data_IF_295425102943
#
_entry.id   IF_295425102943
#
_cell.length_a   1.000
_cell.length_b   1.000
_cell.length_c   1.000
_cell.angle_alpha   90.00
_cell.angle_beta   90.00
_cell.angle_gamma   90.00
#
_symmetry.space_group_name_H-M   'P 1'
#
loop_
_entity.id
_entity.type
_entity.pdbx_description
1 polymer ?
#
# COMPACT_ATOMS: atom_id res chain seq x y z
N UNK A 1 -20.26 37.94 33.97
CA UNK A 1 -18.88 38.23 33.07
C UNK A 1 -18.44 37.30 33.84
N UNK A 2 -18.18 36.41 32.55
CA UNK A 2 -17.16 35.18 32.61
C UNK A 2 -15.76 35.32 32.66
N UNK A 3 -14.95 34.55 33.83
CA UNK A 3 -13.71 34.80 34.05
C UNK A 3 -13.18 33.28 33.27
N UNK A 4 -12.74 33.27 32.41
CA UNK A 4 -12.13 32.28 31.41
C UNK A 4 -10.43 31.68 32.54
N UNK A 5 -10.57 30.51 32.40
CA UNK A 5 -9.36 30.21 33.31
C UNK A 5 -8.55 30.09 32.27
N UNK A 6 -7.14 30.41 32.43
CA UNK A 6 -6.13 29.80 30.90
C UNK A 6 -5.37 28.86 31.65
N UNK A 7 -5.71 27.71 30.97
CA UNK A 7 -4.38 26.57 31.51
C UNK A 7 -3.55 26.77 30.28
N UNK A 8 -2.13 27.10 30.86
CA UNK A 8 -1.28 27.10 30.71
C UNK A 8 -0.45 25.98 30.65
N UNK A 9 -0.47 25.16 29.26
CA UNK A 9 -0.13 23.43 29.25
C UNK A 9 1.61 23.87 28.79
N UNK A 10 2.55 23.89 30.03
CA UNK A 10 4.34 23.79 29.36
C UNK A 10 4.10 21.94 29.02
N UNK A 11 4.46 21.93 27.49
CA UNK A 11 5.14 20.81 26.65
C UNK A 11 6.57 20.66 27.22
N UNK A 12 7.13 19.91 27.98
CA UNK A 12 8.36 19.22 28.07
C UNK A 12 8.36 18.92 27.04
N UNK A 13 9.86 19.34 26.04
CA UNK A 13 10.67 19.30 25.45
C UNK A 13 11.32 18.31 25.68
N UNK A 14 10.35 16.71 26.02
CA UNK A 14 11.75 15.59 25.81
C UNK A 14 12.75 15.41 24.56
N UNK A 15 14.15 15.91 24.76
CA UNK A 15 15.12 15.81 24.09
C UNK A 15 15.48 14.41 23.33
N UNK A 16 15.04 13.85 22.30
CA UNK A 16 14.84 12.51 22.10
C UNK A 16 16.54 12.50 21.70
N UNK A 17 17.00 11.62 22.27
CA UNK A 17 18.96 11.39 22.13
C UNK A 17 18.93 10.76 20.75
N UNK A 18 19.57 11.54 19.86
CA UNK A 18 20.12 10.77 18.76
C UNK A 18 20.42 9.68 18.51
N UNK A 19 19.51 8.53 18.37
CA UNK A 19 19.93 7.32 18.31
C UNK A 19 19.23 7.28 16.79
N UNK A 20 19.66 7.24 15.67
CA UNK A 20 18.78 6.66 14.51
C UNK A 20 18.64 5.78 14.48
N UNK A 21 17.31 5.19 14.63
CA UNK A 21 15.91 4.12 14.27
C UNK A 21 16.41 3.81 12.94
N UNK A 22 17.54 3.62 11.88
CA UNK A 22 17.29 2.60 10.54
C UNK A 22 16.59 1.74 11.09
N UNK A 23 15.34 1.64 10.34
CA UNK A 23 14.32 0.20 9.97
C UNK A 23 12.97 0.82 10.27
N UNK A 24 12.35 2.08 10.17
CA UNK A 24 11.10 2.54 10.15
C UNK A 24 10.24 1.70 9.05
N UNK A 25 8.66 1.41 9.80
CA UNK A 25 8.43 0.38 8.87
C UNK A 25 7.05 1.24 8.52
N UNK A 26 6.31 1.80 7.84
CA UNK A 26 5.34 1.78 6.82
C UNK A 26 3.87 1.26 7.74
N UNK A 27 3.09 1.96 7.66
CA UNK A 27 1.85 1.73 8.35
C UNK A 27 1.31 0.12 7.14
N UNK A 28 1.10 -1.23 8.04
CA UNK A 28 0.58 -2.10 7.80
C UNK A 28 -1.02 -2.32 6.98
N UNK A 29 -0.77 -2.47 5.61
CA UNK A 29 -1.88 -2.80 4.78
C UNK A 29 -2.11 -4.26 5.23
N UNK A 30 -3.10 -4.70 5.09
CA UNK A 30 -3.57 -6.22 5.00
C UNK A 30 -3.06 -6.60 3.74
N UNK A 31 -2.49 -7.83 3.86
CA UNK A 31 -1.20 -8.51 3.51
C UNK A 31 -2.03 -9.24 2.46
N UNK A 32 -2.57 -9.05 1.23
CA UNK A 32 -3.11 -9.42 -0.16
C UNK A 32 -2.44 -10.39 -0.68
N UNK A 33 -2.93 -11.71 -0.53
CA UNK A 33 -2.12 -13.09 -1.11
C UNK A 33 -2.64 -12.56 -2.89
N UNK A 34 -2.14 -12.66 -3.62
CA UNK A 34 -2.21 -13.41 -4.93
C UNK A 34 -2.93 -11.84 -5.59
N UNK A 35 -3.52 -11.23 -5.54
CA UNK A 35 -3.57 -9.66 -5.91
C UNK A 35 -1.69 -9.14 -6.07
N UNK A 36 -1.60 -8.35 -7.49
CA UNK A 36 -0.86 -7.69 -8.35
C UNK A 36 -1.55 -6.94 -7.30
N UNK A 37 -0.43 -5.80 -6.19
CA UNK A 37 -0.51 -4.87 -5.41
C UNK A 37 0.16 -3.89 -5.89
N UNK A 38 -0.66 -2.57 -5.60
CA UNK A 38 0.37 -1.17 -5.93
C UNK A 38 0.07 -0.68 -4.90
N UNK A 39 1.21 0.06 -3.61
CA UNK A 39 0.94 0.43 -3.01
C UNK A 39 1.45 1.95 -3.23
N UNK A 40 0.83 3.05 -3.15
CA UNK A 40 0.83 4.33 -3.78
C UNK A 40 0.96 5.25 -1.87
N UNK A 41 1.77 6.20 -1.94
CA UNK A 41 2.73 6.44 -0.21
C UNK A 41 2.45 8.32 -1.03
N UNK A 42 1.20 8.69 -0.35
CA UNK A 42 1.25 10.63 -0.41
C UNK A 42 1.59 10.75 0.73
N UNK A 43 2.94 11.41 0.65
CA UNK A 43 3.48 11.87 1.68
C UNK A 43 3.34 13.52 1.89
N UNK A 44 2.67 14.28 2.49
CA UNK A 44 2.21 15.44 2.80
C UNK A 44 3.16 15.88 3.44
N UNK A 45 4.37 17.08 2.73
CA UNK A 45 4.81 17.88 2.76
C UNK A 45 4.15 19.25 3.96
N UNK A 46 2.90 19.41 3.43
CA UNK A 46 2.51 20.60 4.08
C UNK A 46 0.83 20.59 4.03
N UNK A 47 0.32 20.87 5.24
CA UNK A 47 -1.19 20.63 5.44
C UNK A 47 -1.90 21.46 5.06
N UNK A 48 -1.30 22.11 4.15
CA UNK A 48 -2.26 22.80 3.47
C UNK A 48 -3.01 22.12 2.39
N UNK A 49 -2.45 21.02 2.20
CA UNK A 49 -2.75 19.85 0.75
C UNK A 49 -4.60 19.92 0.89
N UNK A 50 -5.39 20.22 0.54
CA UNK A 50 -6.72 20.52 1.23
C UNK A 50 -7.51 19.48 -0.07
N UNK A 51 -7.62 19.29 -1.36
CA UNK A 51 -8.04 18.60 -1.75
C UNK A 51 -7.90 17.06 -2.28
N UNK A 52 -7.72 16.29 -1.74
CA UNK A 52 -7.15 14.79 -1.05
C UNK A 52 -7.57 13.84 -1.87
N UNK A 53 -9.41 13.92 -1.68
CA UNK A 53 -9.80 12.78 -2.28
C UNK A 53 -10.30 13.17 -3.55
N UNK A 54 -9.64 14.69 -4.19
CA UNK A 54 -9.87 14.38 -5.85
C UNK A 54 -8.64 14.06 -6.78
N UNK A 55 -7.70 14.42 -5.51
CA UNK A 55 -6.22 13.72 -6.36
C UNK A 55 -6.22 12.05 -5.77
N UNK A 56 -7.32 11.69 -5.05
CA UNK A 56 -6.83 10.34 -4.86
C UNK A 56 -7.84 9.56 -6.69
N UNK A 57 -8.78 10.55 -6.49
CA UNK A 57 -9.96 10.05 -7.64
C UNK A 57 -9.04 9.96 -8.67
N UNK A 58 -8.31 11.03 -8.91
CA UNK A 58 -7.34 11.08 -10.37
C UNK A 58 -6.20 9.75 -10.73
N UNK A 59 -5.86 9.75 -9.55
CA UNK A 59 -5.24 8.62 -9.34
C UNK A 59 -5.74 6.98 -9.68
N UNK A 60 -6.81 6.66 -9.15
CA UNK A 60 -7.76 5.37 -9.07
C UNK A 60 -7.84 5.78 -10.35
N UNK A 61 -8.94 6.84 -11.36
CA UNK A 61 -9.46 6.56 -12.42
C UNK A 61 -8.76 6.37 -13.89
N UNK A 62 -7.21 6.75 -13.39
CA UNK A 62 -5.88 6.82 -14.38
C UNK A 62 -5.75 5.34 -14.11
N UNK A 63 -5.27 4.61 -13.07
CA UNK A 63 -4.98 3.01 -12.99
C UNK A 63 -6.23 2.46 -13.58
N UNK A 64 -7.36 2.47 -13.56
CA UNK A 64 -8.51 1.89 -13.85
C UNK A 64 -8.83 1.94 -14.94
N UNK A 65 -8.24 3.03 -16.09
CA UNK A 65 -8.69 2.97 -17.48
C UNK A 65 -7.65 2.23 -18.25
N UNK A 66 -6.70 1.72 -17.56
CA UNK A 66 -5.53 0.50 -17.88
C UNK A 66 -6.36 -1.04 -18.19
N UNK A 67 -7.53 -1.08 -17.34
CA UNK A 67 -8.37 -2.40 -17.48
C UNK A 67 -7.87 -3.70 -16.55
N UNK A 68 -7.16 -3.28 -15.40
CA UNK A 68 -7.35 -3.97 -14.59
C UNK A 68 -8.47 -4.62 -13.11
N UNK A 69 -9.51 -3.82 -13.43
CA UNK A 69 -9.87 -3.97 -11.97
C UNK A 69 -10.35 -5.22 -11.72
N UNK A 70 -10.15 -6.28 -11.85
CA UNK A 70 -10.58 -7.39 -10.98
C UNK A 70 -8.95 -7.72 -10.46
N UNK A 71 -8.27 -7.57 -11.12
CA UNK A 71 -6.70 -8.24 -10.35
C UNK A 71 -5.57 -8.11 -9.88
N UNK A 72 -5.81 -6.47 -9.90
CA UNK A 72 -4.88 -5.62 -9.18
C UNK A 72 -5.57 -4.65 -8.07
N UNK A 73 -4.72 -4.98 -6.80
CA UNK A 73 -5.25 -4.08 -5.58
C UNK A 73 -4.23 -2.56 -5.36
N UNK A 74 -4.75 -1.54 -5.84
CA UNK A 74 -4.74 -0.26 -5.42
C UNK A 74 -4.58 0.13 -3.91
N UNK A 75 -3.62 0.55 -3.16
CA UNK A 75 -3.35 1.05 -1.84
C UNK A 75 -3.23 2.46 -1.87
N UNK A 76 -3.40 3.06 -1.49
CA UNK A 76 -3.78 4.68 -1.51
C UNK A 76 -3.66 4.74 0.60
N UNK A 77 -2.06 5.79 0.76
CA UNK A 77 -2.10 5.96 2.07
C UNK A 77 -1.48 7.06 1.95
N UNK A 78 -1.98 8.17 3.00
CA UNK A 78 -1.64 9.66 3.07
C UNK A 78 -0.86 9.02 4.56
N UNK A 79 0.42 9.67 4.38
CA UNK A 79 1.31 9.75 5.08
C UNK A 79 1.19 11.59 6.23
N UNK A 80 0.85 11.55 6.86
CA UNK A 80 -0.24 13.08 7.25
C UNK A 80 1.01 12.94 8.72
N UNK A 81 0.49 14.50 9.84
CA UNK A 81 0.59 14.65 10.67
C UNK A 81 -0.18 13.60 11.54
N UNK A 82 -0.70 12.74 11.54
CA UNK A 82 -1.65 11.75 12.42
C UNK A 82 -0.39 10.38 12.47
N UNK A 83 0.23 10.07 11.27
CA UNK A 83 1.35 9.16 11.58
C UNK A 83 1.98 8.98 12.65
N UNK A 84 2.75 8.34 12.98
CA UNK A 84 3.14 7.89 14.44
C UNK A 84 4.62 8.53 13.96
N UNK A 85 5.34 8.59 12.61
CA UNK A 85 6.65 8.62 12.66
C UNK A 85 6.96 9.61 11.80
N UNK A 86 5.71 10.40 11.67
CA UNK A 86 5.44 11.93 10.48
C UNK A 86 6.47 12.63 11.08
N UNK A 87 6.80 13.07 12.83
CA UNK A 87 7.54 14.04 13.05
C UNK A 87 9.25 14.07 12.57
N UNK A 88 9.52 12.41 12.51
CA UNK A 88 10.67 12.60 11.87
C UNK A 88 11.02 12.87 10.25
N UNK A 89 10.14 12.63 9.43
CA UNK A 89 9.99 12.89 8.21
C UNK A 89 10.04 14.43 8.38
N UNK A 90 8.99 15.30 9.02
CA UNK A 90 9.07 16.85 8.85
C UNK A 90 9.83 17.61 9.69
N UNK A 91 10.46 16.88 10.10
CA UNK A 91 12.26 17.40 10.97
C UNK A 91 13.47 17.51 9.72
N UNK A 92 13.26 16.71 8.72
CA UNK A 92 14.49 16.35 7.38
C UNK A 92 13.50 16.83 6.42
N UNK A 93 12.43 16.04 6.29
CA UNK A 93 12.32 17.08 4.70
C UNK A 93 11.47 18.27 4.78
N UNK A 94 11.92 19.33 4.10
CA UNK A 94 11.66 20.53 4.23
C UNK A 94 11.18 20.79 2.39
N UNK A 95 10.32 22.02 1.94
CA UNK A 95 10.38 22.40 0.67
C UNK A 95 11.69 23.06 0.25
N UNK A 96 12.36 22.71 -0.72
CA UNK A 96 13.08 23.07 -1.44
C UNK A 96 12.81 23.60 -2.93
N UNK A 97 12.81 24.45 -3.56
CA UNK A 97 11.93 25.27 -4.69
C UNK A 97 12.53 24.49 -5.86
N UNK A 98 14.07 23.70 -5.65
CA UNK A 98 14.57 23.29 -7.03
C UNK A 98 14.08 21.61 -7.06
N UNK A 99 13.51 21.30 -7.82
CA UNK A 99 12.47 19.80 -8.20
C UNK A 99 13.63 18.68 -8.18
N UNK A 100 14.79 18.97 -8.75
CA UNK A 100 15.59 18.32 -8.69
C UNK A 100 16.29 17.49 -7.43
N UNK A 101 16.68 18.76 -6.56
CA UNK A 101 17.40 18.85 -5.04
C UNK A 101 16.12 17.96 -4.46
N UNK A 102 14.76 18.62 -4.35
CA UNK A 102 13.79 17.92 -3.80
C UNK A 102 13.62 16.46 -4.12
N UNK A 103 13.30 16.03 -5.03
CA UNK A 103 13.04 14.38 -5.31
C UNK A 103 13.95 13.78 -4.88
N UNK A 104 15.85 14.44 -5.02
CA UNK A 104 16.90 13.28 -4.63
C UNK A 104 16.74 13.46 -3.27
N UNK A 105 16.75 14.51 -2.34
CA UNK A 105 16.67 15.10 -0.87
C UNK A 105 15.49 13.66 -0.42
N UNK A 106 14.18 13.39 -0.74
CA UNK A 106 13.21 13.33 -0.79
C UNK A 106 13.26 11.48 -0.97
N UNK A 107 13.97 10.88 -2.46
CA UNK A 107 14.27 9.47 -2.52
C UNK A 107 15.30 8.82 -0.98
N UNK A 108 16.56 9.97 -1.10
CA UNK A 108 17.47 9.79 -0.11
C UNK A 108 16.80 9.12 1.40
N UNK A 109 15.96 10.40 1.74
CA UNK A 109 15.18 9.91 3.39
C UNK A 109 14.61 8.59 3.34
N UNK A 110 13.96 8.33 2.47
CA UNK A 110 12.93 6.98 1.93
C UNK A 110 13.73 5.86 1.98
N UNK A 111 15.23 5.75 1.35
CA UNK A 111 15.76 4.97 0.97
C UNK A 111 16.65 4.72 2.46
N UNK A 112 16.83 5.90 3.02
CA UNK A 112 17.86 5.62 4.03
C UNK A 112 17.11 4.53 5.26
N UNK A 113 15.58 5.04 5.74
CA UNK A 113 14.84 5.05 6.72
C UNK A 113 13.92 3.89 6.40
N UNK A 114 13.74 3.73 5.21
CA UNK A 114 12.45 2.43 5.55
C UNK A 114 12.99 1.59 4.59
N UNK A 115 12.44 0.23 4.66
CA UNK A 115 12.36 -0.94 3.88
C UNK A 115 11.50 -0.83 2.75
N UNK A 116 12.53 -0.91 1.59
CA UNK A 116 12.22 -0.37 -0.12
C UNK A 116 11.30 -1.62 -0.84
N UNK A 117 10.33 -1.79 -1.26
CA UNK A 117 9.67 -2.63 -1.83
C UNK A 117 9.31 -2.52 -2.83
N UNK A 118 9.49 -3.21 -3.55
CA UNK A 118 9.06 -3.08 -5.68
C UNK A 118 7.65 -3.23 -6.09
N UNK A 119 7.39 -3.12 -5.23
CA UNK A 119 5.64 -2.61 -5.33
C UNK A 119 5.45 -1.12 -4.84
N UNK A 120 5.81 -0.47 -3.93
CA UNK A 120 5.77 0.81 -3.27
C UNK A 120 6.37 1.54 -3.95
N UNK A 121 5.02 2.79 -4.17
CA UNK A 121 5.53 4.08 -5.38
C UNK A 121 5.39 5.51 -3.82
N UNK A 122 6.50 6.56 -4.11
CA UNK A 122 6.25 7.31 -3.45
C UNK A 122 6.19 8.35 -3.93
N UNK A 123 4.72 9.63 -3.78
CA UNK A 123 4.88 11.11 -4.04
C UNK A 123 4.93 12.12 -3.00
N UNK A 124 5.70 12.53 -2.82
CA UNK A 124 6.09 14.05 -2.34
C UNK A 124 4.66 14.52 -2.62
N UNK A 125 4.33 15.08 -1.93
CA UNK A 125 2.80 16.22 -1.82
C UNK A 125 3.29 17.26 -1.39
N UNK A 126 2.57 18.56 -2.19
CA UNK A 126 2.98 19.67 -2.10
C UNK A 126 2.18 21.28 -2.37
N UNK A 127 1.53 21.87 -1.53
CA UNK A 127 0.55 22.87 -2.07
C UNK A 127 1.05 23.16 -3.24
N UNK A 128 1.96 24.17 -3.40
CA UNK A 128 2.53 25.24 -4.61
C UNK A 128 3.70 24.02 -5.35
N UNK A 129 3.53 24.28 -6.99
CA UNK A 129 4.89 23.92 -7.29
C UNK A 129 6.22 24.15 -6.96
N UNK A 130 7.21 23.52 -7.96
CA UNK A 130 8.24 23.53 -7.69
C UNK A 130 9.04 24.91 -8.43
N UNK A 131 10.35 25.03 -8.45
CA UNK A 131 11.22 26.39 -9.38
C UNK A 131 10.74 25.92 -10.98
N UNK A 132 10.50 27.23 -11.67
CA UNK A 132 10.61 27.40 -12.78
C UNK A 132 9.00 26.68 -13.33
N UNK A 133 7.86 27.08 -12.61
CA UNK A 133 6.22 26.45 -13.04
C UNK A 133 5.99 25.16 -13.57
N UNK A 134 6.92 24.18 -12.12
CA UNK A 134 6.66 22.66 -12.23
C UNK A 134 5.96 22.40 -11.05
N UNK A 135 4.59 21.83 -11.75
CA UNK A 135 3.65 20.89 -10.51
C UNK A 135 3.95 19.55 -10.42
N UNK A 136 5.08 18.84 -10.90
CA UNK A 136 5.11 17.58 -10.38
C UNK A 136 6.88 17.17 -11.05
N UNK A 137 7.65 16.22 -10.78
CA UNK A 137 8.36 15.81 -11.28
C UNK A 137 8.85 14.22 -10.99
N UNK A 138 8.83 13.16 -11.91
CA UNK A 138 9.54 11.58 -11.82
C UNK A 138 10.56 11.64 -12.51
N UNK A 139 11.56 10.67 -11.85
CA UNK A 139 12.23 9.83 -12.55
C UNK A 139 11.63 8.65 -13.26
N UNK A 140 11.61 8.37 -14.78
CA UNK A 140 10.81 7.65 -15.69
C UNK A 140 10.87 6.19 -15.02
N UNK A 141 10.47 5.50 -14.91
CA UNK A 141 10.47 3.95 -14.37
C UNK A 141 11.09 3.49 -12.82
N UNK A 142 10.60 5.32 -12.36
CA UNK A 142 10.93 4.84 -10.46
C UNK A 142 9.93 4.77 -9.99
N UNK A 143 9.89 4.70 -8.48
CA UNK A 143 9.09 4.68 -7.61
C UNK A 143 8.74 5.53 -6.71
N UNK A 144 9.34 7.01 -7.06
CA UNK A 144 9.82 8.28 -6.39
C UNK A 144 9.28 9.49 -7.75
N UNK A 145 8.27 10.26 -6.88
CA UNK A 145 8.10 11.16 -7.25
C UNK A 145 7.77 12.64 -6.47
N UNK A 146 7.86 13.79 -6.68
CA UNK A 146 7.04 14.52 -6.34
C UNK A 146 5.89 15.70 -7.37
N UNK A 147 4.89 16.31 -6.31
CA UNK A 147 3.99 16.90 -6.91
C UNK A 147 2.72 17.49 -5.94
N UNK A 148 2.56 18.91 -6.96
CA UNK A 148 1.93 19.99 -6.14
C UNK A 148 0.39 19.54 -6.50
N UNK A 149 -0.30 19.46 -5.37
CA UNK A 149 -2.06 20.10 -5.73
C UNK A 149 -2.73 21.42 -6.18
N UNK A 150 -1.69 22.21 -6.60
CA UNK A 150 -2.37 23.51 -7.59
C UNK A 150 -3.25 22.71 -8.92
N UNK A 151 -2.70 21.69 -8.99
CA UNK A 151 -3.73 20.20 -9.99
C UNK A 151 -3.98 19.09 -9.46
N UNK A 152 -4.99 18.78 -8.83
CA UNK A 152 -5.16 17.73 -8.42
C UNK A 152 -4.68 16.01 -9.40
N UNK A 153 -4.62 16.68 -10.66
CA UNK A 153 -4.55 15.72 -12.13
C UNK A 153 -2.63 15.23 -11.68
N UNK A 154 -1.80 16.45 -11.10
CA UNK A 154 -0.48 16.04 -10.88
C UNK A 154 0.38 14.88 -10.53
N UNK A 155 -0.35 14.54 -8.99
CA UNK A 155 0.24 13.09 -8.59
C UNK A 155 -0.01 11.63 -9.45
N UNK A 156 -1.24 11.84 -10.02
CA UNK A 156 -1.92 10.31 -11.24
C UNK A 156 -0.88 11.04 -12.73
N UNK A 157 -0.56 12.50 -13.18
CA UNK A 157 0.31 11.83 -14.22
C UNK A 157 1.39 11.58 -13.84
N UNK A 158 2.45 12.12 -12.85
CA UNK A 158 3.50 11.18 -12.16
C UNK A 158 3.87 9.94 -12.09
N UNK A 159 2.25 9.34 -11.26
CA UNK A 159 2.27 8.43 -11.53
C UNK A 159 2.62 7.58 -12.90
N UNK A 160 1.69 8.30 -13.57
CA UNK A 160 2.16 7.48 -14.92
C UNK A 160 3.27 7.69 -15.24
N UNK A 161 4.03 8.20 -15.18
CA UNK A 161 5.87 8.24 -15.60
C UNK A 161 6.44 6.98 -14.08
N UNK A 162 5.69 6.95 -13.53
CA UNK A 162 6.94 5.98 -12.68
C UNK A 162 6.34 4.62 -13.29
N UNK A 163 5.23 4.43 -13.89
CA UNK A 163 4.76 3.25 -14.30
C UNK A 163 5.12 2.93 -16.18
N UNK A 164 5.76 3.44 -16.33
CA UNK A 164 6.10 3.67 -17.64
C UNK A 164 5.23 4.41 -18.45
N UNK A 165 4.63 5.22 -18.18
CA UNK A 165 3.99 6.07 -19.59
C UNK A 165 4.60 7.36 -20.09
N UNK A 166 4.68 7.41 -21.24
CA UNK A 166 5.30 8.60 -21.82
C UNK A 166 4.23 9.86 -21.99
N UNK A 167 4.74 11.07 -22.25
CA UNK A 167 4.35 12.53 -22.99
C UNK A 167 3.71 12.06 -23.87
N UNK A 168 1.93 12.75 -24.33
CA UNK A 168 1.30 12.39 -25.81
C UNK A 168 0.90 13.88 -25.98
N UNK A 169 -0.06 13.75 -27.33
CA UNK A 169 -0.07 14.77 -27.50
C UNK A 169 -2.02 15.15 -27.63
N UNK A 170 -1.99 13.66 -26.80
CA UNK A 170 -4.10 13.56 -26.83
C UNK A 170 -4.39 14.33 -26.18
N UNK A 171 -5.37 15.04 -27.00
CA UNK A 171 -6.58 16.26 -26.41
C UNK A 171 -8.13 16.08 -26.96
N UNK A 172 -9.32 16.46 -26.51
CA UNK A 172 -10.63 16.67 -26.81
C UNK A 172 -11.07 18.38 -26.82
N UNK A 173 -11.12 18.88 -27.99
CA UNK A 173 -11.87 20.13 -28.17
C UNK A 173 -13.50 20.32 -27.79
N UNK A 174 -14.00 18.95 -27.87
CA UNK A 174 -15.65 18.99 -27.46
C UNK A 174 -15.96 19.12 -25.92
N UNK A 175 -14.62 18.04 -25.08
CA UNK A 175 -14.96 18.16 -23.92
C UNK A 175 -13.83 19.28 -23.30
N UNK A 176 -13.19 19.79 -23.74
CA UNK A 176 -12.36 20.54 -23.27
C UNK A 176 -11.03 20.17 -22.50
N UNK A 177 -10.83 18.30 -22.67
CA UNK A 177 -9.78 17.20 -22.20
C UNK A 177 -9.03 16.96 -23.05
N UNK A 178 -7.50 16.89 -22.32
CA UNK A 178 -6.58 15.88 -22.63
C UNK A 178 -6.21 14.49 -21.90
N UNK A 179 -5.82 14.04 -22.60
CA UNK A 179 -5.10 12.49 -21.78
C UNK A 179 -4.02 13.25 -20.84
N UNK A 180 -4.05 12.08 -19.37
CA UNK A 180 -3.64 12.37 -18.06
C UNK A 180 -1.63 12.39 -18.19
N UNK A 181 -1.36 12.41 -19.51
CA UNK A 181 -0.07 12.12 -19.90
C UNK A 181 0.17 13.37 -21.00
N UNK A 182 -0.65 14.43 -20.98
CA UNK A 182 -0.29 15.77 -21.61
C UNK A 182 0.49 16.01 -21.07
N UNK A 183 1.68 16.67 -21.49
CA UNK A 183 2.70 17.78 -21.22
C UNK A 183 2.56 19.28 -20.54
N UNK A 184 1.42 19.76 -21.39
CA UNK A 184 1.34 21.12 -21.04
C UNK A 184 0.10 21.41 -21.85
N UNK A 185 -0.88 21.66 -21.38
CA UNK A 185 -2.26 21.72 -21.91
C UNK A 185 -3.08 23.00 -21.47
N UNK A 186 -4.04 23.83 -21.95
CA UNK A 186 -4.76 24.61 -21.57
C UNK A 186 -5.47 24.02 -21.42
N UNK A 187 -5.97 22.25 -21.81
CA UNK A 187 -7.44 21.46 -21.58
C UNK A 187 -7.03 21.16 -20.38
N UNK A 188 -8.19 21.10 -19.13
CA UNK A 188 -8.04 19.97 -18.45
C UNK A 188 -7.63 18.49 -18.72
N UNK A 189 -6.52 17.74 -17.59
CA UNK A 189 -6.29 16.70 -17.50
C UNK A 189 -7.69 15.53 -17.55
N UNK A 190 -7.59 14.52 -17.94
CA UNK A 190 -8.98 13.52 -17.70
C UNK A 190 -7.86 12.40 -16.93
N UNK A 191 -8.74 11.95 -15.43
CA UNK A 191 -7.61 11.10 -15.42
C UNK A 191 -8.00 9.49 -16.03
N UNK A 192 -7.16 9.48 -17.36
CA UNK A 192 -7.12 8.14 -18.23
C UNK A 192 -6.32 8.36 -19.22
N UNK A 193 -5.94 6.70 -19.33
CA UNK A 193 -4.63 6.91 -20.58
C UNK A 193 -5.59 6.70 -22.02
N UNK A 194 -5.24 7.74 -23.28
CA UNK A 194 -5.96 7.94 -24.53
C UNK A 194 -5.20 6.97 -25.63
N UNK A 195 -3.83 6.88 -25.27
CA UNK A 195 -3.01 5.92 -25.88
C UNK A 195 -2.49 4.75 -25.66
N UNK A 196 -2.64 4.04 -26.71
CA UNK A 196 -2.75 2.51 -26.54
C UNK A 196 -0.99 2.54 -26.15
N UNK A 197 -0.20 3.18 -26.32
CA UNK A 197 1.25 2.75 -25.99
C UNK A 197 1.47 2.86 -24.57
N UNK A 198 0.85 4.00 -23.66
CA UNK A 198 0.54 4.46 -22.69
C UNK A 198 0.03 3.10 -21.91
N UNK A 199 -1.10 2.93 -22.11
CA UNK A 199 -1.93 1.52 -21.39
C UNK A 199 -0.95 0.68 -21.47
N UNK A 200 -0.41 0.40 -22.84
CA UNK A 200 0.70 -1.18 -22.72
C UNK A 200 1.59 -0.77 -21.44
N UNK A 201 2.38 0.69 -21.92
CA UNK A 201 3.56 0.58 -20.88
C UNK A 201 3.15 0.33 -19.83
N UNK A 202 2.20 0.47 -19.01
CA UNK A 202 1.67 0.67 -17.51
C UNK A 202 1.25 -1.01 -17.39
N UNK A 203 0.61 -1.49 -18.33
CA UNK A 203 0.44 -2.69 -18.26
C UNK A 203 1.72 -3.63 -17.69
N UNK A 204 2.22 -3.46 -18.78
CA UNK A 204 3.62 -4.07 -18.43
C UNK A 204 4.18 -3.59 -17.12
N UNK A 205 4.42 -2.60 -16.53
CA UNK A 205 4.38 -2.41 -15.08
C UNK A 205 3.64 -3.59 -13.85
N UNK A 206 2.32 -3.32 -14.06
CA UNK A 206 1.42 -4.23 -13.32
C UNK A 206 1.95 -5.89 -13.68
N UNK A 207 2.52 -6.33 -14.96
CA UNK A 207 2.55 -7.80 -14.85
C UNK A 207 4.00 -7.93 -14.45
N UNK A 208 5.13 -6.89 -13.64
CA UNK A 208 6.11 -7.17 -12.97
C UNK A 208 5.49 -7.39 -11.58
N UNK A 209 4.22 -6.75 -11.20
CA UNK A 209 3.70 -7.07 -10.12
C UNK A 209 3.20 -8.49 -9.39
N UNK A 210 3.43 -9.37 -10.57
CA UNK A 210 2.72 -10.67 -10.63
C UNK A 210 2.95 -11.34 -8.83
N UNK A 211 1.66 -10.97 -8.66
CA UNK A 211 1.72 -11.86 -6.94
C UNK A 211 1.51 -13.77 -7.21
N UNK A 212 0.35 -13.52 -8.26
CA UNK A 212 0.16 -14.88 -8.57
C UNK A 212 0.71 -14.98 -9.93
N UNK A 213 2.06 -16.14 -10.00
CA UNK A 213 2.47 -15.96 -11.33
C UNK A 213 1.54 -16.83 -12.05
N UNK A 214 1.67 -17.28 -13.34
CA UNK A 214 0.44 -17.87 -13.55
C UNK A 214 1.53 -19.27 -12.95
N UNK A 215 2.51 -19.81 -12.30
CA UNK A 215 2.52 -20.88 -11.24
C UNK A 215 1.31 -20.85 -10.38
N UNK A 216 0.55 -22.08 -10.05
CA UNK A 216 -0.12 -22.37 -9.10
C UNK A 216 -0.22 -22.30 -7.56
N UNK A 217 1.17 -21.82 -7.72
CA UNK A 217 1.97 -21.71 -5.50
C UNK A 217 2.07 -20.22 -5.59
N UNK A 218 1.99 -19.70 -4.05
CA UNK A 218 3.30 -18.62 -3.50
C UNK A 218 3.57 -19.15 -1.97
N UNK A 219 4.43 -18.73 -1.62
CA UNK A 219 5.33 -18.72 -0.53
C UNK A 219 5.63 -17.44 -0.14
N UNK A 220 5.08 -17.09 1.73
CA UNK A 220 5.10 -15.82 2.02
C UNK A 220 6.15 -16.10 3.45
N UNK A 221 7.13 -15.55 3.53
CA UNK A 221 7.69 -15.51 4.71
C UNK A 221 7.56 -14.50 5.77
N UNK A 222 7.11 -15.11 7.16
CA UNK A 222 6.88 -14.20 8.23
C UNK A 222 8.40 -13.36 8.89
N UNK A 223 8.22 -11.91 8.87
CA UNK A 223 9.24 -11.74 9.37
C UNK A 223 9.17 -11.23 11.12
N UNK A 224 10.33 -11.75 11.60
CA UNK A 224 10.53 -11.61 13.14
C UNK A 224 10.07 -10.09 14.21
N UNK A 225 9.75 -9.34 13.36
CA UNK A 225 9.43 -7.80 14.18
C UNK A 225 7.81 -7.50 14.00
N UNK A 226 7.31 -8.38 13.01
CA UNK A 226 5.88 -8.02 13.11
C UNK A 226 5.01 -8.49 14.28
N UNK A 227 4.90 -8.17 15.52
CA UNK A 227 4.33 -7.86 16.54
C UNK A 227 3.41 -7.10 16.71
N UNK A 228 2.55 -6.43 16.07
CA UNK A 228 1.38 -5.42 15.53
C UNK A 228 0.63 -6.18 15.47
N UNK A 229 -0.29 -5.90 16.24
CA UNK A 229 -1.89 -6.50 15.70
C UNK A 229 -2.41 -6.32 14.43
N UNK A 230 -2.16 -7.52 13.50
CA UNK A 230 -2.83 -7.30 12.48
C UNK A 230 -4.34 -7.47 12.53
N UNK A 231 -4.97 -7.75 13.16
CA UNK A 231 -6.62 -7.54 12.92
C UNK A 231 -7.47 -6.57 13.10
N UNK A 232 -6.33 -5.39 13.41
CA UNK A 232 -7.36 -3.60 12.92
C UNK A 232 -7.84 -3.53 12.24
N UNK A 233 -7.09 -4.48 11.18
CA UNK A 233 -8.14 -3.66 9.70
C UNK A 233 -8.56 -5.11 8.99
N UNK A 234 -9.20 -6.10 9.82
CA UNK A 234 -9.92 -6.97 9.60
C UNK A 234 -11.45 -6.96 10.46
N UNK A 235 -12.36 -7.94 9.61
CA UNK A 235 -13.41 -8.01 10.71
C UNK A 235 -13.35 -8.29 12.23
N UNK A 236 -13.85 -7.91 13.33
CA UNK A 236 -14.12 -8.84 14.56
C UNK A 236 -14.30 -10.50 14.22
N UNK A 237 -13.21 -11.38 14.17
CA UNK A 237 -13.28 -12.61 13.94
C UNK A 237 -14.11 -13.28 14.72
N UNK A 238 -15.28 -13.21 15.13
CA UNK A 238 -15.99 -13.78 16.08
C UNK A 238 -15.54 -15.45 16.38
N UNK A 239 -15.07 -15.80 17.62
CA UNK A 239 -14.46 -17.15 17.94
C UNK A 239 -13.03 -16.85 17.45
N UNK A 240 -12.02 -16.22 17.10
CA UNK A 240 -10.39 -16.44 17.48
C UNK A 240 -10.29 -16.44 18.82
N UNK A 241 -11.57 -17.56 19.34
CA UNK A 241 -10.46 -18.47 19.85
C UNK A 241 -9.39 -19.05 21.51
N UNK A 242 -10.05 -17.91 22.54
CA UNK A 242 -9.14 -18.16 23.48
C UNK A 242 -7.77 -17.79 23.48
N UNK A 243 -7.15 -17.43 22.74
CA UNK A 243 -5.82 -17.02 22.47
C UNK A 243 -5.06 -16.02 21.54
N UNK A 244 -4.76 -14.94 22.28
CA UNK A 244 -4.58 -13.45 22.17
C UNK A 244 -4.70 -12.72 20.68
N UNK A 245 -5.16 -12.26 20.07
CA UNK A 245 -5.78 -11.84 18.99
C UNK A 245 -4.91 -10.89 18.67
N UNK A 246 -4.16 -10.16 19.23
CA UNK A 246 -2.95 -9.38 19.13
C UNK A 246 -1.89 -9.94 18.74
N UNK A 247 -1.55 -11.07 18.35
CA UNK A 247 -0.05 -12.16 17.83
C UNK A 247 -0.41 -13.02 16.40
N UNK A 248 -1.93 -12.78 16.24
CA UNK A 248 -1.99 -13.25 14.86
C UNK A 248 -1.81 -12.56 13.38
N UNK A 249 -1.44 -13.12 12.65
CA UNK A 249 -0.99 -12.39 11.50
C UNK A 249 -2.40 -12.65 9.96
N UNK A 250 -2.44 -11.83 9.53
CA UNK A 250 -3.92 -11.76 9.04
C UNK A 250 -3.60 -11.36 7.48
N UNK A 251 -4.06 -12.46 6.66
CA UNK A 251 -3.91 -12.24 5.16
C UNK A 251 -5.14 -12.68 4.71
N UNK A 252 -5.40 -11.64 3.44
CA UNK A 252 -6.35 -11.82 2.80
C UNK A 252 -6.03 -12.11 1.39
N UNK A 253 -6.97 -13.68 0.83
CA UNK A 253 -6.77 -14.01 -0.16
C UNK A 253 -8.21 -14.19 -1.19
N UNK A 254 -8.09 -13.34 -2.24
CA UNK A 254 -8.81 -13.21 -3.01
C UNK A 254 -9.29 -14.64 -3.77
N UNK A 255 -10.46 -15.62 -3.90
CA UNK A 255 -10.85 -16.65 -4.15
C UNK A 255 -11.97 -16.73 -5.27
N UNK A 256 -11.33 -17.97 -5.99
CA UNK A 256 -12.10 -18.32 -7.01
C UNK A 256 -13.57 -19.78 -6.64
N UNK A 257 -14.46 -19.55 -6.65
CA UNK A 257 -15.46 -20.18 -6.67
C UNK A 257 -14.62 -22.29 -7.24
N UNK A 258 -14.03 -21.82 -8.31
CA UNK A 258 -14.09 -23.02 -9.71
C UNK A 258 -12.77 -23.73 -9.21
N UNK A 259 -12.01 -23.21 -8.30
CA UNK A 259 -10.98 -23.76 -7.59
C UNK A 259 -10.63 -24.00 -6.53
N UNK A 260 -9.90 -25.17 -6.25
CA UNK A 260 -9.65 -25.26 -5.04
C UNK A 260 -7.86 -24.93 -4.59
N UNK A 261 -8.32 -24.76 -3.25
CA UNK A 261 -6.68 -24.31 -2.47
C UNK A 261 -6.32 -25.27 -1.07
N UNK A 262 -4.72 -25.13 -1.33
CA UNK A 262 -3.99 -25.61 -0.70
C UNK A 262 -3.59 -24.70 0.39
N UNK A 263 -3.53 -24.64 2.26
CA UNK A 263 -2.76 -23.58 2.55
C UNK A 263 -1.94 -24.05 3.69
N UNK A 264 -0.67 -23.72 3.88
CA UNK A 264 0.13 -24.95 4.21
C UNK A 264 1.24 -23.85 4.85
N UNK A 265 1.58 -24.70 6.36
CA UNK A 265 2.71 -23.74 6.95
C UNK A 265 3.57 -24.37 6.78
N UNK A 266 4.77 -23.80 5.55
CA UNK A 266 6.04 -25.14 5.11
C UNK A 266 7.25 -25.21 6.55
N UNK A 267 7.22 -24.00 7.19
CA UNK A 267 8.42 -24.02 8.23
C UNK A 267 7.59 -22.95 9.05
N UNK A 268 8.18 -23.44 10.53
CA UNK A 268 7.70 -22.25 11.27
C UNK A 268 8.96 -22.66 12.64
N UNK A 269 9.24 -21.71 13.76
CA UNK A 269 9.97 -21.82 14.80
C UNK A 269 8.92 -22.11 16.00
N UNK A 270 7.49 -22.13 15.99
CA UNK A 270 6.89 -22.84 16.83
C UNK A 270 5.32 -23.15 16.32
N UNK A 271 4.72 -23.69 17.42
CA UNK A 271 3.47 -24.64 17.24
C UNK A 271 2.16 -23.75 16.68
N UNK A 272 2.35 -23.87 14.95
CA UNK A 272 1.59 -22.86 14.03
C UNK A 272 -0.36 -23.40 14.38
N UNK A 273 -1.46 -22.72 14.18
CA UNK A 273 -2.85 -23.06 14.05
C UNK A 273 -2.95 -22.10 13.14
N UNK A 274 -3.74 -22.45 11.76
CA UNK A 274 -4.01 -21.64 10.89
C UNK A 274 -5.63 -21.59 10.86
N UNK A 275 -6.04 -20.60 10.80
CA UNK A 275 -7.76 -20.58 10.85
C UNK A 275 -8.16 -19.85 9.54
N UNK A 276 -9.51 -19.65 8.71
CA UNK A 276 -9.55 -18.97 7.28
C UNK A 276 -11.12 -18.41 7.91
N UNK A 277 -11.44 -17.38 7.67
CA UNK A 277 -12.49 -16.64 7.87
C UNK A 277 -12.82 -16.20 6.31
N UNK A 278 -14.24 -15.67 6.24
CA UNK A 278 -15.16 -14.81 5.95
C UNK A 278 -14.73 -13.63 5.47
N UNK A 279 -15.39 -12.94 4.66
CA UNK A 279 -15.01 -10.81 4.52
C UNK A 279 -16.26 -10.49 5.99
N UNK A 280 -17.03 -11.33 6.57
CA UNK A 280 -17.88 -10.69 7.66
C UNK A 280 -17.23 -11.21 9.17
N UNK A 281 -16.32 -12.34 9.00
CA UNK A 281 -15.47 -12.50 9.95
C UNK A 281 -15.75 -14.01 10.69
N UNK A 282 -16.38 -14.95 9.83
CA UNK A 282 -17.27 -15.98 10.08
C UNK A 282 -16.32 -17.05 10.42
N UNK A 283 -15.67 -17.97 10.69
CA UNK A 283 -15.00 -18.72 10.74
C UNK A 283 -15.80 -19.88 9.52
N UNK A 284 -14.66 -20.41 8.35
CA UNK A 284 -14.68 -21.07 7.31
C UNK A 284 -14.33 -22.08 7.76
N UNK A 285 -12.97 -22.54 7.86
CA UNK A 285 -12.23 -23.49 8.55
C UNK A 285 -10.91 -23.65 9.16
N UNK A 286 -10.29 -24.33 10.04
CA UNK A 286 -9.10 -24.04 10.86
C UNK A 286 -8.56 -25.28 10.75
N UNK A 287 -7.24 -25.39 11.28
CA UNK A 287 -6.22 -26.50 11.67
C UNK A 287 -5.09 -26.30 12.44
N UNK A 288 -5.02 -27.47 13.22
CA UNK A 288 -3.64 -27.01 14.16
C UNK A 288 -2.57 -27.56 13.62
N UNK A 289 -2.74 -28.60 12.99
CA UNK A 289 -1.68 -29.74 12.94
C UNK A 289 -1.32 -30.51 11.39
N UNK A 290 -0.61 -30.55 11.00
CA UNK A 290 -0.40 -31.61 9.82
C UNK A 290 -0.33 -33.07 10.53
N UNK A 291 -0.13 -34.34 9.57
CA UNK A 291 -0.07 -35.87 10.08
C UNK A 291 1.42 -35.64 10.39
N UNK A 292 1.88 -35.73 11.75
CA UNK A 292 3.21 -36.08 12.35
C UNK A 292 4.11 -34.80 12.48
N UNK A 293 3.10 -33.25 12.26
CA UNK A 293 3.83 -32.15 12.47
C UNK A 293 3.15 -30.96 12.83
N UNK A 294 4.09 -30.22 14.22
CA UNK A 294 3.11 -29.07 14.61
C UNK A 294 2.81 -27.99 13.48
N UNK A 295 2.41 -28.27 12.49
CA UNK A 295 3.00 -26.90 11.32
C UNK A 295 1.33 -27.19 10.34
N UNK A 296 0.40 -26.35 10.43
CA UNK A 296 -0.83 -26.46 10.66
C UNK A 296 -0.78 -26.51 8.41
N UNK A 297 -1.97 -27.56 8.08
CA UNK A 297 -2.31 -27.88 6.25
C UNK A 297 -3.86 -27.78 6.34
N UNK A 298 -4.20 -26.90 5.31
CA UNK A 298 -5.92 -27.23 4.95
C UNK A 298 -5.70 -27.18 3.68
N UNK A 299 -5.68 -28.60 2.78
CA UNK A 299 -5.99 -29.04 1.57
C UNK A 299 -6.75 -29.24 0.67
N UNK A 300 -7.21 -28.62 -0.49
CA UNK A 300 -8.12 -29.27 -1.36
C UNK A 300 -9.65 -27.66 -0.85
N UNK A 301 -9.37 -27.27 -0.15
CA UNK A 301 -10.28 -25.96 0.39
C UNK A 301 -11.59 -25.48 -0.77
N UNK A 302 -12.70 -26.02 -0.50
CA UNK A 302 -14.14 -25.03 -1.61
C UNK A 302 -14.13 -23.86 -0.93
N UNK A 303 -14.18 -22.34 -1.48
CA UNK A 303 -14.64 -21.45 -0.80
C UNK A 303 -16.44 -21.12 -0.99
N UNK A 304 -16.31 -21.71 -2.08
CA UNK A 304 -18.54 -21.92 -2.34
C UNK A 304 -18.26 -20.35 -3.00
N UNK A 305 -19.31 -19.50 -2.64
CA UNK A 305 -19.67 -18.08 -3.19
C UNK A 305 -18.66 -17.30 -2.91
N UNK A 306 -17.88 -17.07 -1.78
CA UNK A 306 -17.17 -16.55 -1.71
C UNK A 306 -16.04 -15.85 -2.49
N UNK A 307 -15.82 -14.69 -2.61
CA UNK A 307 -14.94 -13.99 -3.27
C UNK A 307 -13.63 -13.86 -2.75
N UNK A 308 -13.58 -13.45 -1.79
CA UNK A 308 -12.44 -12.95 -0.75
C UNK A 308 -12.50 -14.02 0.70
N UNK A 309 -11.43 -14.59 1.13
CA UNK A 309 -11.35 -15.02 2.46
C UNK A 309 -10.36 -14.49 3.41
N UNK A 310 -9.67 -14.80 4.62
CA UNK A 310 -8.71 -14.24 5.42
C UNK A 310 -8.24 -15.05 6.06
N UNK A 311 -7.17 -15.30 5.65
CA UNK A 311 -6.17 -16.33 6.45
C UNK A 311 -5.52 -15.84 7.37
N UNK A 312 -5.78 -16.34 8.76
CA UNK A 312 -4.99 -16.14 9.74
C UNK A 312 -4.30 -17.10 10.41
N UNK A 313 -3.13 -17.15 10.42
CA UNK A 313 -1.76 -17.77 11.63
C UNK A 313 -1.76 -17.22 12.75
N UNK A 314 -2.13 -18.01 13.50
CA UNK A 314 -1.77 -17.74 15.38
C UNK A 314 -0.81 -18.94 15.68
N UNK A 315 0.00 -19.36 17.03
CA UNK A 315 -0.14 -20.10 17.35
C UNK A 315 -0.56 -20.67 19.05
N UNK A 316 0.09 -22.31 18.79
CA UNK A 316 -1.23 -22.86 20.19
C UNK A 316 -0.23 -22.32 21.28
N UNK A 317 -1.14 -22.06 22.18
CA UNK A 317 -0.94 -21.39 23.45
C UNK A 317 -0.06 -20.31 23.64
N UNK A 318 -0.36 -18.95 22.36
CA UNK A 318 -0.11 -18.04 22.28
C UNK A 318 1.75 -17.79 22.05
N UNK A 319 2.35 -19.39 21.18
CA UNK A 319 3.14 -19.25 20.67
C UNK A 319 3.22 -18.36 19.63
N UNK A 320 4.57 -17.98 18.95
CA UNK A 320 4.57 -16.87 18.00
C UNK A 320 6.36 -16.71 17.45
N UNK A 321 6.73 -16.44 16.15
CA UNK A 321 7.86 -16.40 15.59
C UNK A 321 8.08 -16.57 14.13
N UNK A 322 8.98 -17.02 13.69
CA UNK A 322 8.82 -16.92 12.04
C UNK A 322 8.29 -17.99 11.50
N UNK A 323 7.64 -17.89 10.36
CA UNK A 323 6.80 -19.03 9.47
C UNK A 323 7.13 -18.61 8.10
N UNK A 324 6.66 -19.39 7.14
CA UNK A 324 6.32 -19.53 5.42
C UNK A 324 4.98 -20.58 5.23
N UNK A 325 4.34 -19.08 5.18
CA UNK A 325 2.82 -19.64 4.49
C UNK A 325 3.12 -20.00 3.20
N UNK A 326 2.27 -21.54 2.62
CA UNK A 326 2.24 -21.77 1.12
C UNK A 326 1.11 -21.39 0.88
N UNK A 327 0.47 -20.92 -0.44
CA UNK A 327 -0.89 -20.67 -0.83
C UNK A 327 -0.72 -21.46 -2.03
N UNK A 328 -1.40 -23.03 -2.26
CA UNK A 328 -1.23 -23.31 -3.82
C UNK A 328 -3.03 -23.40 -4.98
N UNK A 329 -3.37 -23.25 -5.40
CA UNK A 329 -4.47 -23.00 -6.25
C UNK A 329 -3.94 -24.27 -6.90
N UNK A 330 -5.34 -25.47 -7.22
CA UNK A 330 -5.59 -26.26 -7.64
C UNK A 330 -5.95 -26.59 -9.38
#
# INVERSE_FOLDING_TARGET
MNKKISSLSIVFFCLFSSSYASNLELPEITQNMGMKTIKIWLWELDPSVDDRDDIENYIISTIESVGYKSDLLLVLSWLDSNYKNYQHFDDVIHKIDDSDNQLDGFLDYIQKNYKFKNNDHHILMTESGWDDSIDGKTYRNSHFSIASDNSEATAAHELGHMLGAKHNSSFSFWNWTASIMKQSSIFNRAGEFWSNDNINAVRKSFDIFLNFPESKQISFASNSYLTVDSTNNAPKYDMLGKWNESKAIVYKLPVNPNFKYTIEIEKADFDTYLYIYDGKGNEINQNDDNVGSSKSKLSSLSFNSHREVYIVVTGFRNQHGNFTLRVEKE
#
